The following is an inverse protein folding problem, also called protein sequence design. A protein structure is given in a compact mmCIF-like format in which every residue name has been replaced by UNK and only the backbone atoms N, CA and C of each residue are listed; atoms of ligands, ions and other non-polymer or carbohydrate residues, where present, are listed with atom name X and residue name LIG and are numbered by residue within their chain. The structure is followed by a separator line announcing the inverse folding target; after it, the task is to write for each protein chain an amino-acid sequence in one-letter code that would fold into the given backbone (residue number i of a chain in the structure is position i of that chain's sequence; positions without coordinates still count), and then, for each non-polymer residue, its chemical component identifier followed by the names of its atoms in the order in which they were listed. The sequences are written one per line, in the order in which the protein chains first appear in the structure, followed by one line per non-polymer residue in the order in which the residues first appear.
data_IF_196590376013
#
_entry.id   IF_196590376013
#
_cell.length_a   1.000
_cell.length_b   1.000
_cell.length_c   1.000
_cell.angle_alpha   90.00
_cell.angle_beta   90.00
_cell.angle_gamma   90.00
#
_symmetry.space_group_name_H-M   'P 1'
#
loop_
_entity.id
_entity.type
_entity.pdbx_description
1 polymer ?
#
# COMPACT_ATOMS: atom_id res chain seq x y z
N UNK A 1 -4.92 -11.18 6.28
CA UNK A 1 -5.80 -11.88 5.19
C UNK A 1 -5.64 -12.53 3.68
N UNK A 2 -5.38 -13.44 3.62
CA UNK A 2 -5.03 -14.08 2.54
C UNK A 2 -3.30 -14.19 2.89
N UNK A 3 -2.23 -14.62 1.41
CA UNK A 3 -1.30 -14.90 2.03
C UNK A 3 -0.43 -14.32 1.71
N UNK A 4 -0.56 -12.64 1.56
CA UNK A 4 0.08 -11.28 2.01
C UNK A 4 1.11 -10.93 2.78
N UNK A 5 2.04 -11.22 2.83
CA UNK A 5 2.93 -10.17 3.79
C UNK A 5 3.26 -9.20 4.09
N UNK A 6 2.81 -8.66 4.91
CA UNK A 6 2.65 -6.75 5.70
C UNK A 6 3.61 -6.60 6.50
N UNK A 7 3.70 -5.52 6.76
CA UNK A 7 5.57 -4.69 6.84
C UNK A 7 4.51 -3.51 8.03
N UNK A 8 4.84 -3.47 8.85
CA UNK A 8 3.76 -2.11 9.67
C UNK A 8 5.02 -1.53 10.03
N UNK A 9 5.15 0.28 9.65
CA UNK A 9 6.29 1.09 9.79
C UNK A 9 6.38 1.22 11.70
N UNK A 10 6.99 1.87 12.68
CA UNK A 10 6.97 2.63 13.61
C UNK A 10 6.17 3.66 13.43
N UNK A 11 5.44 3.77 15.28
CA UNK A 11 5.35 5.14 14.82
C UNK A 11 6.52 6.19 14.17
N UNK A 12 6.07 7.18 13.85
CA UNK A 12 7.51 8.24 13.37
C UNK A 12 6.36 9.73 13.73
N UNK A 13 7.64 10.62 14.28
CA UNK A 13 7.14 12.03 13.64
C UNK A 13 7.76 12.93 12.54
N UNK A 14 8.79 12.10 12.04
CA UNK A 14 9.25 13.14 10.65
C UNK A 14 9.88 12.11 9.56
N UNK A 15 9.41 13.19 8.29
CA UNK A 15 9.28 12.71 7.03
C UNK A 15 10.52 11.81 6.57
N UNK A 16 11.15 11.97 6.95
CA UNK A 16 12.85 11.30 6.47
C UNK A 16 12.83 9.91 7.46
N UNK A 17 12.33 10.07 8.54
CA UNK A 17 12.34 8.85 9.58
C UNK A 17 11.22 8.07 9.18
N UNK A 18 9.64 8.69 8.61
CA UNK A 18 9.22 7.19 8.29
C UNK A 18 9.49 7.00 6.66
N UNK A 19 10.29 7.47 5.57
CA UNK A 19 10.24 7.38 4.30
C UNK A 19 11.66 5.88 4.58
N UNK A 20 12.70 6.04 5.71
CA UNK A 20 13.69 5.45 6.32
C UNK A 20 13.24 3.42 6.76
N UNK A 21 11.87 4.07 7.41
CA UNK A 21 11.15 2.57 7.67
C UNK A 21 10.19 1.98 6.45
N UNK A 22 10.16 2.82 5.76
CA UNK A 22 9.55 2.55 4.71
C UNK A 22 10.24 1.44 3.52
N UNK A 23 11.98 2.02 3.56
CA UNK A 23 12.02 1.61 2.64
C UNK A 23 12.99 0.10 3.87
N UNK A 24 13.23 0.65 5.11
CA UNK A 24 13.68 -0.92 6.26
C UNK A 24 13.00 -1.66 5.75
N UNK A 25 11.91 -1.74 5.63
CA UNK A 25 10.53 -2.89 5.60
C UNK A 25 10.87 -3.72 4.35
N UNK A 26 10.98 -2.97 3.52
CA UNK A 26 11.31 -3.46 1.96
C UNK A 26 12.32 -4.45 2.15
N UNK A 27 13.80 -4.52 3.15
CA UNK A 27 14.93 -4.88 3.09
C UNK A 27 14.63 -6.02 3.95
N UNK A 28 14.14 -5.89 4.68
CA UNK A 28 13.41 -6.68 5.80
C UNK A 28 12.91 -8.24 5.07
N UNK A 29 11.47 -7.87 4.26
CA UNK A 29 11.07 -8.45 3.38
C UNK A 29 11.84 -9.56 2.33
N UNK A 30 12.69 -8.87 2.08
CA UNK A 30 13.62 -9.07 1.03
C UNK A 30 14.71 -10.55 1.70
N UNK A 31 14.99 -9.77 2.89
CA UNK A 31 15.82 -10.73 3.38
C UNK A 31 15.11 -11.89 3.81
N UNK A 32 13.78 -12.23 4.33
CA UNK A 32 13.15 -13.01 4.84
C UNK A 32 12.27 -13.92 3.66
N UNK A 33 12.40 -13.08 2.19
CA UNK A 33 12.16 -14.22 1.04
C UNK A 33 13.55 -14.70 0.78
N UNK A 34 14.69 -14.48 0.67
CA UNK A 34 16.29 -15.36 0.90
C UNK A 34 16.11 -15.96 1.62
N UNK A 35 15.86 -16.08 3.02
CA UNK A 35 15.72 -17.45 4.11
C UNK A 35 14.33 -18.46 3.76
N UNK A 36 13.68 -17.90 3.38
CA UNK A 36 12.30 -18.98 2.80
C UNK A 36 12.91 -19.65 1.72
N UNK A 37 13.23 -18.91 0.10
CA UNK A 37 13.86 -20.10 -0.61
C UNK A 37 15.26 -20.93 0.24
N UNK A 38 15.74 -21.20 0.89
CA UNK A 38 16.82 -21.47 1.46
C UNK A 38 16.24 -22.39 1.98
N UNK A 39 15.13 -22.39 3.11
CA UNK A 39 14.32 -23.67 3.24
C UNK A 39 13.79 -24.35 2.81
N UNK A 40 12.92 -23.70 1.66
CA UNK A 40 12.24 -24.44 0.53
C UNK A 40 13.33 -25.40 -0.61
N UNK A 41 14.63 -24.80 -0.76
CA UNK A 41 15.41 -25.74 -1.37
C UNK A 41 16.02 -27.17 -0.67
N UNK A 42 16.53 -26.64 1.01
CA UNK A 42 16.13 -27.82 1.77
C UNK A 42 15.36 -28.71 1.70
N UNK A 43 14.22 -28.41 2.06
CA UNK A 43 13.21 -29.38 1.41
C UNK A 43 13.22 -29.88 0.18
N UNK A 44 13.86 -29.98 -0.40
CA UNK A 44 14.14 -30.30 -2.16
C UNK A 44 12.47 -29.56 -2.91
N UNK A 45 12.05 -28.38 -2.26
CA UNK A 45 11.41 -27.77 -3.64
C UNK A 45 12.11 -27.00 -4.46
N UNK A 46 12.26 -26.84 -5.73
CA UNK A 46 13.10 -25.94 -6.36
C UNK A 46 12.12 -24.96 -7.03
N UNK A 47 12.75 -23.32 -7.12
CA UNK A 47 11.96 -22.38 -7.65
C UNK A 47 12.81 -21.36 -6.91
N UNK A 48 11.85 -19.81 -7.97
CA UNK A 48 12.04 -18.57 -7.07
C UNK A 48 10.85 -18.01 -6.46
N UNK A 49 10.87 -17.12 -5.34
CA UNK A 49 9.88 -16.72 -4.95
C UNK A 49 10.06 -15.14 -5.37
N UNK A 50 9.00 -14.52 -5.97
CA UNK A 50 8.80 -13.44 -6.64
C UNK A 50 7.87 -12.72 -5.47
N UNK A 51 8.12 -11.77 -5.46
CA UNK A 51 7.92 -10.74 -4.09
C UNK A 51 7.35 -9.47 -4.78
N UNK A 52 6.23 -9.20 -4.74
CA UNK A 52 5.61 -7.80 -5.61
C UNK A 52 4.94 -6.50 -4.44
N UNK A 53 5.12 -5.58 -4.72
CA UNK A 53 4.41 -4.60 -3.71
C UNK A 53 3.44 -3.70 -4.80
N UNK A 54 1.75 -4.08 -4.41
CA UNK A 54 0.91 -3.49 -4.98
C UNK A 54 -0.25 -3.31 -4.13
N UNK A 55 -1.05 -2.26 -4.94
CA UNK A 55 -2.54 -1.87 -4.03
C UNK A 55 -3.51 -2.57 -4.43
N UNK A 56 -3.35 -3.19 -5.78
CA UNK A 56 -4.58 -4.09 -6.59
C UNK A 56 -4.05 -5.09 -7.34
N UNK A 57 -4.36 -6.08 -7.44
CA UNK A 57 -3.98 -7.35 -8.59
C UNK A 57 -4.36 -6.77 -10.36
N UNK A 58 -4.45 -8.12 -10.65
CA UNK A 58 -4.54 -8.08 -12.23
C UNK A 58 -6.63 -8.72 -12.13
N UNK A 59 -6.84 -9.11 -11.33
CA UNK A 59 -8.23 -9.21 -11.14
C UNK A 59 -9.04 -8.21 -10.83
N UNK A 60 -8.42 -6.89 -10.34
CA UNK A 60 -9.04 -5.87 -9.75
C UNK A 60 -9.62 -5.82 -8.29
N UNK A 61 -9.18 -7.17 -6.98
CA UNK A 61 -8.87 -6.53 -6.12
C UNK A 61 -7.86 -5.88 -5.87
N UNK A 62 -8.81 -4.92 -4.40
CA UNK A 62 -7.85 -3.74 -3.77
C UNK A 62 -7.55 -4.73 -2.70
N UNK A 63 -6.21 -4.19 -2.42
CA UNK A 63 -5.07 -4.27 -1.02
C UNK A 63 -4.97 -3.76 -0.49
N UNK A 64 -5.10 -3.57 1.32
CA UNK A 64 -4.78 -2.06 1.83
C UNK A 64 -3.47 -1.46 1.59
N UNK A 65 -3.50 -0.12 1.75
CA UNK A 65 -2.18 0.45 2.70
C UNK A 65 -2.78 1.56 3.68
N UNK A 66 -2.51 1.02 4.68
CA UNK A 66 -3.24 1.60 6.13
C UNK A 66 -2.14 2.91 6.34
N UNK A 67 -2.62 3.88 6.74
CA UNK A 67 -2.19 5.16 7.10
C UNK A 67 -3.02 5.59 8.55
N UNK A 68 -2.14 5.54 9.19
CA UNK A 68 -2.24 5.86 10.83
C UNK A 68 -1.95 7.30 11.25
N UNK A 69 -2.99 8.18 11.89
CA UNK A 69 -2.13 9.46 11.97
C UNK A 69 -2.53 9.90 13.07
N UNK A 70 -1.69 9.67 14.41
CA UNK A 70 -1.72 10.62 15.34
C UNK A 70 -2.28 12.34 15.42
N UNK A 71 -3.69 12.64 16.27
CA UNK A 71 -4.26 13.67 15.66
C UNK A 71 -4.48 14.07 17.48
N UNK A 72 -4.53 15.36 17.80
CA UNK A 72 -4.62 15.94 18.96
C UNK A 72 -6.36 15.70 19.20
N UNK A 73 -6.92 15.49 20.50
CA UNK A 73 -7.96 15.05 20.61
C UNK A 73 -8.97 16.68 21.23
N UNK A 74 -8.36 17.75 20.91
CA UNK A 74 -8.79 19.06 20.84
C UNK A 74 -9.64 18.93 19.88
N UNK A 75 -8.75 18.65 18.28
CA UNK A 75 -9.54 18.93 17.35
C UNK A 75 -11.13 18.41 16.83
N UNK A 76 -12.26 18.74 16.50
CA UNK A 76 -13.25 17.60 16.23
C UNK A 76 -12.97 16.83 14.90
N UNK A 77 -13.35 16.21 15.09
CA UNK A 77 -13.96 15.22 13.71
C UNK A 77 -14.29 15.47 12.61
N UNK A 78 -15.07 16.47 12.51
CA UNK A 78 -15.73 17.44 11.33
C UNK A 78 -14.54 18.16 10.96
N UNK A 79 -13.88 19.14 11.84
CA UNK A 79 -12.75 19.87 11.17
C UNK A 79 -11.77 19.17 10.22
N UNK A 80 -10.98 17.77 10.84
CA UNK A 80 -10.43 16.84 10.50
C UNK A 80 -10.73 16.42 9.03
N UNK A 81 -12.34 15.78 9.20
CA UNK A 81 -12.84 15.42 7.78
C UNK A 81 -12.74 16.66 6.89
N UNK A 82 -13.15 17.27 7.23
CA UNK A 82 -13.18 18.75 6.13
C UNK A 82 -11.84 19.38 5.61
N UNK A 83 -10.80 19.06 6.32
CA UNK A 83 -9.68 19.38 5.88
C UNK A 83 -8.23 18.40 5.25
N UNK A 84 -8.78 16.93 5.59
CA UNK A 84 -8.03 15.78 4.99
C UNK A 84 -8.72 15.14 4.20
N UNK A 85 -10.26 14.97 3.75
CA UNK A 85 -10.73 14.32 2.88
C UNK A 85 -10.41 15.49 1.36
N UNK A 86 -10.47 16.40 1.28
CA UNK A 86 -9.79 17.11 -0.15
C UNK A 86 -8.31 17.06 -0.76
N UNK A 87 -7.38 16.51 0.28
CA UNK A 87 -6.39 16.34 0.70
C UNK A 87 -5.88 14.68 -0.10
N UNK A 88 -7.14 14.18 0.58
CA UNK A 88 -6.84 12.72 0.18
C UNK A 88 -7.57 12.15 -1.37
N UNK A 89 -8.29 12.99 -1.67
CA UNK A 89 -9.01 12.86 -3.17
C UNK A 89 -7.86 13.41 -3.77
N UNK A 90 -7.22 14.37 -3.98
CA UNK A 90 -6.56 15.15 -5.24
C UNK A 90 -4.94 14.37 -5.17
N UNK A 91 -5.00 14.44 -3.70
CA UNK A 91 -3.15 13.26 -4.06
C UNK A 91 -3.19 12.32 -4.86
N UNK A 92 -3.98 11.60 -4.72
CA UNK A 92 -4.19 10.67 -6.07
C UNK A 92 -3.40 11.27 -7.53
N UNK A 93 -3.60 12.53 -7.91
CA UNK A 93 -3.44 12.95 -9.10
C UNK A 93 -1.71 12.99 -8.71
N UNK A 94 -0.98 13.48 -8.32
CA UNK A 94 0.43 12.72 -7.65
C UNK A 94 1.05 11.99 -6.83
N UNK A 95 0.44 11.38 -6.63
CA UNK A 95 0.81 10.41 -5.81
C UNK A 95 -0.13 8.85 -5.59
N UNK A 96 -0.28 8.86 -7.05
CA UNK A 96 -1.26 7.44 -7.01
C UNK A 96 -0.69 6.39 -7.57
N UNK A 97 0.15 6.42 -7.77
CA UNK A 97 1.27 4.94 -8.54
C UNK A 97 1.15 4.65 -9.68
N UNK A 98 0.04 5.38 -10.35
CA UNK A 98 -0.29 4.76 -11.53
C UNK A 98 -0.68 3.43 -12.08
N UNK A 99 -1.32 3.48 -12.79
CA UNK A 99 -1.47 1.59 -13.46
C UNK A 99 -2.04 1.54 -14.64
N UNK A 100 -1.60 0.15 -15.60
CA UNK A 100 -1.80 0.47 -17.10
C UNK A 100 -3.15 -0.64 -16.67
N UNK A 101 -4.45 -0.46 -17.14
CA UNK A 101 -5.93 -1.08 -17.04
C UNK A 101 -6.38 -1.94 -17.96
N UNK A 102 -6.34 -3.51 -18.07
CA UNK A 102 -6.96 -3.65 -19.29
C UNK A 102 -8.85 -3.71 -19.30
N UNK A 103 -9.16 -3.13 -20.17
CA UNK A 103 -10.64 -3.07 -20.25
C UNK A 103 -11.05 -3.68 -21.46
N UNK A 104 -12.46 -4.16 -21.84
CA UNK A 104 -12.94 -4.22 -23.01
C UNK A 104 -12.32 -3.55 -24.43
N UNK A 105 -12.43 -2.41 -23.86
CA UNK A 105 -12.27 -1.15 -25.12
C UNK A 105 -10.72 -1.55 -25.14
N UNK A 106 -9.56 -1.73 -24.79
CA UNK A 106 -8.38 -2.26 -24.77
C UNK A 106 -7.65 -1.47 -23.31
N UNK A 107 -6.38 -1.10 -23.38
CA UNK A 107 -5.60 -0.54 -22.59
C UNK A 107 -5.77 0.81 -22.30
N UNK A 108 -5.55 1.15 -21.26
CA UNK A 108 -5.39 2.88 -20.59
C UNK A 108 -4.34 2.14 -19.64
N UNK A 109 -3.87 4.58 -19.18
CA UNK A 109 -2.92 4.13 -17.68
C UNK A 109 -4.36 4.97 -17.04
N UNK A 110 -3.68 4.47 -15.64
CA UNK A 110 -4.71 5.53 -14.75
C UNK A 110 -3.49 6.64 -13.62
N UNK A 111 -3.54 7.59 -13.32
CA UNK A 111 -2.74 7.77 -12.50
C UNK A 111 -2.62 7.18 -10.92
N UNK A 112 -4.22 6.47 -10.48
CA UNK A 112 -4.38 6.17 -9.58
C UNK A 112 -4.96 4.40 -9.93
N UNK A 113 -4.09 3.85 -8.86
CA UNK A 113 -4.41 2.18 -8.44
C UNK A 113 -5.94 2.08 -7.61
N UNK A 114 -6.09 3.31 -6.91
CA UNK A 114 -7.04 3.07 -6.37
C UNK A 114 -8.15 3.89 -6.55
N UNK A 115 -8.65 4.86 -6.98
CA UNK A 115 -8.99 6.06 -7.58
C UNK A 115 -10.47 5.03 -7.61
N UNK A 116 -10.76 4.37 -8.16
CA UNK A 116 -11.91 3.35 -8.50
C UNK A 116 -12.50 3.03 -7.24
N UNK A 117 -11.64 2.60 -6.12
CA UNK A 117 -11.90 1.78 -5.03
C UNK A 117 -12.47 2.98 -3.83
N UNK A 118 -12.23 4.13 -4.16
CA UNK A 118 -12.57 5.19 -2.73
C UNK A 118 -13.80 5.56 -3.88
N UNK A 119 -14.84 4.84 -2.46
CA UNK A 119 -16.70 4.83 -2.93
C UNK A 119 -17.17 5.63 -1.81
N UNK A 120 -16.81 5.91 -0.83
CA UNK A 120 -17.10 6.46 -0.09
C UNK A 120 -16.27 7.56 0.84
N UNK A 121 -17.09 8.91 1.64
CA UNK A 121 -16.12 9.64 2.08
C UNK A 121 -15.57 9.04 3.38
N UNK A 122 -16.01 8.44 4.11
CA UNK A 122 -15.82 8.06 5.14
C UNK A 122 -16.56 6.45 5.38
N UNK A 123 -15.91 5.71 5.78
CA UNK A 123 -16.70 4.13 6.57
C UNK A 123 -16.39 3.98 8.29
N UNK A 124 -17.44 3.07 8.84
CA UNK A 124 -17.18 3.01 9.99
C UNK A 124 -17.23 1.32 10.34
#
# INVERSE_FOLDING_TARGET
MGSHPEYATPECDDVAELVTHDKAGERIVEDLLHQAEKRLREDGISGDILLFKNNTDSAGNSYGCHENYLVSRDVSFQRLAEGLIPFFVTRQIFAGAGKVLQTPRGFHYCLSQRAQHICQEISG
#
